data_IF_209710843562
#
_entry.id   IF_209710843562
#
_cell.length_a   1.000
_cell.length_b   1.000
_cell.length_c   1.000
_cell.angle_alpha   90.00
_cell.angle_beta   90.00
_cell.angle_gamma   90.00
#
_symmetry.space_group_name_H-M   'P 1'
#
loop_
_entity.id
_entity.type
_entity.pdbx_description
1 polymer ?
#
# COMPACT_ATOMS: atom_id res chain seq x y z
N UNK A 1 -13.55 3.61 5.81
CA UNK A 1 -14.77 3.08 6.55
C UNK A 1 -15.65 2.42 5.94
N UNK A 2 -15.86 0.80 6.59
CA UNK A 2 -16.93 -0.15 6.05
C UNK A 2 -17.78 -0.32 6.92
N UNK A 3 -19.02 -0.18 6.35
CA UNK A 3 -20.35 -1.39 6.60
C UNK A 3 -19.93 -2.57 5.92
N UNK A 4 -20.38 -3.61 6.95
CA UNK A 4 -20.53 -5.14 6.27
C UNK A 4 -21.20 -5.12 7.13
N UNK A 5 -22.55 -6.21 6.43
CA UNK A 5 -23.93 -6.69 6.94
C UNK A 5 -23.68 -7.82 7.05
N UNK A 6 -24.90 -9.01 7.39
CA UNK A 6 -24.94 -10.37 7.62
C UNK A 6 -24.45 -11.10 6.64
N UNK A 7 -25.29 -10.11 5.17
CA UNK A 7 -25.20 -10.52 3.77
C UNK A 7 -23.90 -10.64 3.19
N UNK A 8 -22.91 -10.03 3.54
CA UNK A 8 -21.80 -9.48 3.25
C UNK A 8 -20.83 -10.68 2.95
N UNK A 9 -21.15 -11.62 4.25
CA UNK A 9 -20.53 -12.71 4.36
C UNK A 9 -20.75 -13.82 2.68
N UNK A 10 -21.62 -13.87 2.59
CA UNK A 10 -22.15 -14.91 1.01
C UNK A 10 -21.93 -14.26 0.37
N UNK A 11 -21.97 -12.55 -0.02
CA UNK A 11 -22.06 -12.16 -1.50
C UNK A 11 -20.86 -10.74 -1.45
N UNK A 12 -20.17 -10.97 -0.28
CA UNK A 12 -19.28 -10.05 -0.67
C UNK A 12 -19.25 -8.08 -0.50
N UNK A 13 -20.74 -7.98 -0.47
CA UNK A 13 -21.29 -6.52 -0.29
C UNK A 13 -21.18 -6.09 1.30
N UNK A 14 -20.20 -5.09 0.37
CA UNK A 14 -20.18 -3.69 1.53
C UNK A 14 -20.94 -2.45 1.07
N UNK A 15 -20.67 -1.18 1.92
CA UNK A 15 -20.91 0.07 2.14
C UNK A 15 -19.76 1.08 2.41
N UNK A 16 -19.45 1.75 1.32
CA UNK A 16 -18.30 2.43 1.80
C UNK A 16 -19.30 4.36 2.77
N UNK A 17 -18.75 3.99 4.13
CA UNK A 17 -19.46 5.20 4.34
C UNK A 17 -18.59 6.34 4.45
N UNK A 18 -17.02 6.04 4.37
CA UNK A 18 -15.92 7.28 3.96
C UNK A 18 -14.61 6.59 3.73
N UNK A 19 -14.56 7.09 2.71
CA UNK A 19 -13.15 7.14 1.77
C UNK A 19 -12.42 8.10 2.48
N UNK A 20 -10.94 8.52 2.78
CA UNK A 20 -10.54 9.11 3.26
C UNK A 20 -8.93 9.37 3.15
N UNK A 21 -7.73 9.78 2.49
CA UNK A 21 -6.64 9.71 2.04
C UNK A 21 -5.87 10.64 2.72
N UNK A 22 -4.37 10.61 2.85
CA UNK A 22 -3.38 11.73 3.88
C UNK A 22 -2.34 10.89 2.98
N UNK A 23 -2.03 12.16 1.99
CA UNK A 23 -0.37 11.97 1.25
C UNK A 23 0.92 12.25 2.63
N UNK A 24 1.49 11.33 2.84
CA UNK A 24 2.52 11.61 3.59
C UNK A 24 4.01 10.78 3.03
N UNK A 25 4.35 10.11 1.79
CA UNK A 25 5.23 9.85 1.36
C UNK A 25 6.42 9.11 2.11
N UNK A 26 5.60 8.20 2.90
CA UNK A 26 6.83 7.38 4.20
C UNK A 26 7.98 6.69 3.30
N UNK A 27 7.76 6.48 1.89
CA UNK A 27 8.68 6.02 1.26
C UNK A 27 9.95 6.26 0.75
N UNK A 28 9.88 7.88 1.00
CA UNK A 28 10.96 8.23 1.33
C UNK A 28 12.26 8.27 2.12
N UNK A 29 12.04 7.44 3.60
CA UNK A 29 12.41 7.51 4.90
C UNK A 29 13.27 8.49 5.03
N UNK A 30 12.24 9.58 5.09
CA UNK A 30 12.99 10.90 6.12
C UNK A 30 12.23 10.99 7.16
N UNK A 31 12.94 12.04 8.04
CA UNK A 31 13.04 12.03 9.49
C UNK A 31 11.27 12.77 9.17
N UNK A 32 10.89 14.13 8.51
CA UNK A 32 9.48 15.08 8.07
C UNK A 32 8.53 13.77 7.49
N UNK A 33 8.76 13.22 6.63
CA UNK A 33 7.71 12.00 6.31
C UNK A 33 7.30 11.00 6.85
N UNK A 34 8.01 10.09 7.83
CA UNK A 34 7.84 9.62 9.09
C UNK A 34 6.76 10.22 10.48
N UNK A 35 7.43 11.63 10.79
CA UNK A 35 6.40 12.41 11.12
C UNK A 35 5.06 12.37 10.75
N UNK A 36 4.64 13.00 9.56
CA UNK A 36 4.00 13.04 8.91
C UNK A 36 2.69 11.99 8.69
N UNK A 37 3.29 10.90 8.40
CA UNK A 37 2.97 9.85 8.42
C UNK A 37 2.16 8.95 9.60
N UNK A 38 3.00 9.31 10.85
CA UNK A 38 2.49 9.07 12.27
C UNK A 38 1.54 9.87 12.89
N UNK A 39 1.29 11.17 12.39
CA UNK A 39 0.36 12.00 12.93
C UNK A 39 -0.93 11.80 11.57
N UNK A 40 -0.54 11.38 10.65
CA UNK A 40 -1.60 10.71 10.00
C UNK A 40 -2.69 9.67 10.39
N UNK A 41 -1.31 8.57 10.78
CA UNK A 41 -2.53 7.61 11.32
C UNK A 41 -3.21 7.52 12.75
N UNK A 42 -2.35 8.76 13.57
CA UNK A 42 -3.00 9.06 14.60
C UNK A 42 -5.04 9.99 14.05
N UNK A 43 -4.62 10.63 13.38
CA UNK A 43 -5.80 11.81 12.50
C UNK A 43 -6.40 10.27 12.23
N UNK A 44 -6.58 9.50 11.30
CA UNK A 44 -7.51 8.41 10.95
C UNK A 44 -7.63 7.67 11.48
N UNK A 45 -7.12 7.19 13.06
CA UNK A 45 -7.77 6.30 14.11
C UNK A 45 -8.96 7.31 14.80
N UNK A 46 -8.12 7.89 14.91
CA UNK A 46 -9.51 9.39 15.81
C UNK A 46 -10.73 9.52 15.42
N UNK A 47 -10.34 10.04 14.15
CA UNK A 47 -11.82 10.06 12.73
C UNK A 47 -12.34 8.74 13.28
N UNK A 48 -11.97 7.92 13.06
CA UNK A 48 -12.64 6.36 13.28
C UNK A 48 -13.41 6.00 14.68
N UNK A 49 -12.59 6.09 15.78
CA UNK A 49 -13.16 5.97 16.83
C UNK A 49 -13.60 7.05 17.72
N UNK A 50 -13.32 8.39 17.33
CA UNK A 50 -14.15 9.73 17.99
C UNK A 50 -15.18 9.67 17.44
N UNK A 51 -15.41 9.98 16.00
CA UNK A 51 -15.81 10.76 15.04
C UNK A 51 -17.42 9.61 14.90
N UNK A 52 -17.18 8.45 14.56
CA UNK A 52 -17.60 7.25 13.75
C UNK A 52 -17.61 6.32 14.76
N UNK A 53 -17.16 6.42 16.06
CA UNK A 53 -17.58 5.53 17.53
C UNK A 53 -16.97 3.89 16.80
N UNK A 54 -15.91 3.77 16.19
CA UNK A 54 -15.33 2.43 15.41
C UNK A 54 -14.94 1.60 16.94
N UNK A 55 -15.01 0.59 17.22
CA UNK A 55 -14.58 -0.15 18.36
C UNK A 55 -13.29 -0.54 17.87
N UNK A 56 -12.00 -0.29 18.58
CA UNK A 56 -10.65 -0.28 18.14
C UNK A 56 -10.00 -1.90 18.10
N UNK A 57 -11.14 -2.76 17.89
CA UNK A 57 -11.09 -4.18 17.67
C UNK A 57 -11.69 -4.01 15.92
N UNK A 58 -12.36 -3.48 15.63
CA UNK A 58 -12.94 -3.17 14.55
C UNK A 58 -12.25 -2.23 13.29
N UNK A 59 -10.60 -2.09 13.78
CA UNK A 59 -10.27 -1.55 12.98
C UNK A 59 -8.86 -2.14 12.49
N UNK A 60 -9.05 -2.82 11.48
CA UNK A 60 -7.84 -3.08 10.56
C UNK A 60 -6.62 -2.23 9.96
N UNK A 61 -5.17 -2.09 10.68
CA UNK A 61 -4.16 -1.76 10.23
C UNK A 61 -3.05 -2.32 9.22
N UNK A 62 -2.64 -1.86 8.45
CA UNK A 62 -1.65 -2.53 7.38
C UNK A 62 -0.63 -1.65 6.54
N UNK A 63 0.42 -2.53 6.46
CA UNK A 63 1.87 -1.74 6.11
C UNK A 63 1.42 -2.23 4.32
N UNK A 64 1.63 -1.85 2.88
CA UNK A 64 1.49 -2.25 2.10
C UNK A 64 3.19 -3.17 1.61
N UNK A 65 2.78 -3.73 0.72
CA UNK A 65 3.88 -4.10 0.29
C UNK A 65 5.01 -3.82 -0.66
N UNK A 66 4.59 -2.39 -1.14
CA UNK A 66 5.58 -1.11 -1.54
C UNK A 66 6.43 -0.69 -0.62
N UNK A 67 5.72 -0.27 0.48
CA UNK A 67 6.62 0.09 1.52
C UNK A 67 7.64 -0.59 1.94
N UNK A 68 7.37 -2.28 2.35
CA UNK A 68 8.00 -3.32 2.86
C UNK A 68 9.23 -3.81 1.67
N UNK A 69 8.63 -3.06 0.52
CA UNK A 69 10.02 -3.50 -0.66
C UNK A 69 11.06 -2.37 -0.54
N UNK A 70 10.44 -1.20 -0.90
CA UNK A 70 11.30 -0.32 -0.08
C UNK A 70 12.52 0.15 0.56
N UNK A 71 11.49 -0.39 1.85
CA UNK A 71 12.09 -0.35 2.85
C UNK A 71 13.86 -1.27 3.27
N UNK A 72 13.21 -2.34 2.32
CA UNK A 72 14.49 -3.82 1.91
C UNK A 72 15.44 -3.04 0.79
N UNK A 73 15.14 -2.42 0.07
CA UNK A 73 15.63 -1.52 -0.50
C UNK A 73 17.03 -0.94 -0.27
N UNK A 74 16.61 0.05 0.45
CA UNK A 74 17.17 0.84 1.13
C UNK A 74 17.78 0.75 2.52
N UNK A 75 17.32 -0.60 3.10
CA UNK A 75 17.74 -0.77 4.45
C UNK A 75 17.05 -0.11 5.63
N UNK A 76 15.73 0.11 5.23
CA UNK A 76 15.11 1.07 6.34
C UNK A 76 14.18 -0.11 6.85
N UNK A 77 14.10 -1.05 7.26
CA UNK A 77 12.96 -2.31 7.97
C UNK A 77 12.35 -1.44 9.45
N UNK A 78 13.78 -1.25 10.21
CA UNK A 78 13.65 -0.53 11.27
C UNK A 78 12.12 0.59 11.56
N UNK A 79 12.51 1.67 10.07
CA UNK A 79 11.92 2.97 10.20
C UNK A 79 10.13 2.27 10.39
N UNK A 80 9.88 1.27 9.74
CA UNK A 80 8.51 0.71 9.77
C UNK A 80 7.85 0.46 11.28
N UNK A 81 9.28 -0.57 11.92
CA UNK A 81 8.84 -1.06 13.09
C UNK A 81 8.99 -0.28 14.20
N UNK A 82 9.36 1.17 13.93
CA UNK A 82 9.83 2.45 14.77
C UNK A 82 8.18 3.03 14.50
N UNK A 83 7.68 2.77 13.35
CA UNK A 83 5.96 3.63 13.50
C UNK A 83 5.20 2.53 13.73
N UNK A 84 5.41 1.52 13.89
CA UNK A 84 4.31 0.49 14.27
C UNK A 84 4.32 0.71 15.45
N UNK A 85 5.80 0.72 16.57
CA UNK A 85 5.75 0.94 17.74
C UNK A 85 5.12 2.25 18.21
N UNK A 86 5.54 3.44 17.83
CA UNK A 86 5.23 4.83 18.06
C UNK A 86 3.80 4.46 18.13
N UNK A 87 2.68 4.24 17.23
CA UNK A 87 1.89 4.26 16.93
C UNK A 87 0.46 3.22 17.92
N UNK A 88 0.97 2.54 18.17
CA UNK A 88 0.68 1.58 19.33
C UNK A 88 0.64 2.49 20.72
N UNK A 89 1.89 2.64 20.69
CA UNK A 89 2.28 3.41 22.46
C UNK A 89 1.35 5.08 22.25
N UNK A 90 1.14 5.76 21.31
CA UNK A 90 0.05 6.49 21.22
C UNK A 90 -1.23 6.68 21.68
N UNK A 91 -1.90 5.27 21.60
CA UNK A 91 -2.97 4.61 22.05
C UNK A 91 -3.02 3.88 22.82
N UNK A 92 -1.78 3.66 24.10
CA UNK A 92 -1.63 2.08 24.78
C UNK A 92 -2.58 1.32 24.15
N UNK A 93 -2.19 0.78 23.10
CA UNK A 93 -2.33 -0.58 22.67
C UNK A 93 -1.45 -1.45 21.97
N UNK A 94 -0.45 -1.87 23.03
CA UNK A 94 0.88 -2.24 22.64
C UNK A 94 0.93 -3.98 22.03
N UNK A 95 -0.65 -4.36 22.15
CA UNK A 95 -1.26 -5.57 21.22
C UNK A 95 -2.00 -5.36 20.20
N UNK A 96 -1.68 -4.10 19.51
CA UNK A 96 -2.41 -4.16 18.43
C UNK A 96 -2.07 -4.47 17.25
N UNK A 97 -2.85 -5.57 16.56
CA UNK A 97 -1.98 -6.22 15.20
C UNK A 97 -2.25 -4.98 14.12
N UNK A 98 -0.54 -4.70 14.09
CA UNK A 98 -0.20 -4.26 13.13
C UNK A 98 0.00 -4.79 11.35
N UNK A 99 -0.72 -5.06 10.22
CA UNK A 99 -0.04 -6.16 9.36
C UNK A 99 1.27 -5.67 8.38
N UNK A 100 2.19 -6.13 8.18
CA UNK A 100 3.30 -6.01 7.02
C UNK A 100 2.41 -6.84 5.89
N UNK A 101 2.17 -6.33 5.17
CA UNK A 101 1.14 -7.62 3.65
C UNK A 101 2.79 -7.90 3.20
N UNK A 102 2.67 -9.29 2.67
CA UNK A 102 3.85 -9.66 1.61
C UNK A 102 3.46 -9.02 0.44
N UNK A 103 4.09 -9.06 -0.96
CA UNK A 103 3.53 -8.92 -2.10
C UNK A 103 2.70 -9.68 -2.73
N UNK A 104 3.01 -10.89 -2.44
CA UNK A 104 2.05 -12.50 -2.88
C UNK A 104 0.24 -12.25 -2.92
N UNK A 105 0.28 -12.14 -1.19
CA UNK A 105 -1.02 -11.56 -0.51
C UNK A 105 -1.65 -10.39 -0.64
N UNK A 106 -0.86 -9.45 -0.83
CA UNK A 106 -1.34 -8.14 -1.53
C UNK A 106 -2.33 -8.42 -2.96
N UNK A 107 -1.04 -8.47 -3.69
CA UNK A 107 -1.49 -9.12 -5.08
C UNK A 107 -2.39 -10.02 -5.27
N UNK A 108 -2.61 -11.18 -4.41
CA UNK A 108 -4.03 -12.48 -4.14
C UNK A 108 -4.95 -11.48 -3.67
N UNK A 109 -5.19 -10.65 -2.26
CA UNK A 109 -6.26 -10.14 -1.64
C UNK A 109 -6.97 -8.88 -2.76
N UNK A 110 -6.26 -8.34 -3.59
CA UNK A 110 -6.55 -7.55 -4.22
C UNK A 110 -7.34 -7.87 -5.65
N UNK A 111 -6.70 -9.13 -6.17
CA UNK A 111 -7.70 -9.78 -7.06
C UNK A 111 -9.13 -10.51 -6.55
N UNK A 112 -8.95 -10.67 -5.34
CA UNK A 112 -10.19 -11.51 -4.33
C UNK A 112 -11.03 -10.29 -4.64
N UNK A 113 -10.54 -8.91 -4.16
CA UNK A 113 -11.48 -7.86 -3.85
C UNK A 113 -12.02 -6.96 -5.00
N UNK A 114 -11.34 -7.23 -6.04
CA UNK A 114 -11.72 -6.27 -7.30
C UNK A 114 -12.07 -6.84 -8.26
N UNK A 115 -12.05 -8.24 -8.70
CA UNK A 115 -12.71 -9.18 -9.57
C UNK A 115 -13.38 -10.27 -9.43
N UNK A 116 -14.64 -9.59 -9.84
CA UNK A 116 -16.15 -10.36 -9.57
C UNK A 116 -15.44 -12.14 -9.80
N UNK A 117 -16.75 -12.88 -8.86
CA UNK A 117 -16.40 -14.07 -8.97
C UNK A 117 -16.62 -14.70 -10.20
N UNK A 118 -17.52 -14.62 -11.07
CA UNK A 118 -17.86 -15.28 -12.25
C UNK A 118 -16.56 -15.00 -13.60
N UNK A 119 -15.44 -13.74 -13.14
CA UNK A 119 -14.72 -13.39 -13.79
C UNK A 119 -13.15 -13.81 -13.11
N UNK A 120 -13.06 -14.44 -11.96
CA UNK A 120 -11.83 -14.72 -11.23
C UNK A 120 -10.88 -15.71 -11.66
N UNK A 121 -11.44 -16.31 -12.51
CA UNK A 121 -10.26 -17.09 -13.20
C UNK A 121 -9.57 -17.00 -14.73
N UNK A 122 -10.58 -15.98 -15.40
CA UNK A 122 -10.27 -15.52 -16.64
C UNK A 122 -9.64 -13.91 -16.69
N UNK A 123 -9.62 -13.53 -15.58
CA UNK A 123 -8.66 -12.18 -15.54
C UNK A 123 -7.17 -12.02 -15.25
N UNK A 124 -6.97 -11.11 -15.92
CA UNK A 124 -5.56 -10.45 -14.93
C UNK A 124 -5.00 -9.73 -14.64
N UNK A 125 -5.08 -9.01 -12.94
CA UNK A 125 -5.55 -7.92 -12.27
C UNK A 125 -3.86 -7.41 -12.93
N UNK A 126 -3.94 -6.04 -13.05
CA UNK A 126 -2.32 -4.98 -12.81
C UNK A 126 -3.12 -4.30 -11.80
N UNK A 127 -2.40 -3.87 -10.80
CA UNK A 127 -2.05 -2.81 -9.80
C UNK A 127 -0.74 -1.64 -9.42
N UNK A 128 -0.99 -0.57 -9.63
CA UNK A 128 -0.20 0.16 -10.30
C UNK A 128 0.15 0.78 -8.79
N UNK A 129 0.58 0.74 -7.69
CA UNK A 129 0.95 1.48 -6.84
C UNK A 129 2.06 2.41 -6.54
N UNK A 130 2.19 2.92 -5.00
CA UNK A 130 3.12 3.97 -5.41
C UNK A 130 4.82 3.49 -5.13
N UNK A 131 4.63 2.20 -4.48
CA UNK A 131 6.28 1.53 -4.36
C UNK A 131 6.35 0.94 -5.49
N UNK A 132 5.45 -0.07 -6.12
CA UNK A 132 6.00 -1.38 -6.59
C UNK A 132 4.06 -1.35 -7.07
N UNK A 133 4.89 -1.68 -8.75
CA UNK A 133 3.23 -2.49 -9.11
C UNK A 133 3.51 -4.02 -9.28
N UNK A 134 1.84 -4.33 -9.09
CA UNK A 134 2.40 -6.02 -8.68
C UNK A 134 0.63 -6.06 -9.41
N UNK A 135 0.27 -7.90 -9.29
CA UNK A 135 -1.34 -8.07 -9.47
C UNK A 135 -0.97 -9.83 -10.14
N UNK A 136 -1.60 -10.24 -11.18
CA UNK A 136 -1.18 -11.45 -11.31
C UNK A 136 -3.00 -12.25 -11.44
N UNK A 137 -3.13 -13.20 -11.47
CA UNK A 137 -4.02 -14.36 -11.97
C UNK A 137 -4.12 -15.99 -10.90
N UNK A 138 -5.63 -16.26 -11.21
CA UNK A 138 -5.27 -17.68 -10.47
C UNK A 138 -5.48 -18.41 -11.28
N UNK A 139 -4.83 -19.84 -11.46
CA UNK A 139 -4.71 -20.63 -12.75
C UNK A 139 -5.82 -21.63 -11.66
N UNK A 140 -6.20 -22.62 -12.88
CA UNK A 140 -6.96 -23.88 -12.52
C UNK A 140 -8.44 -23.62 -11.61
N UNK A 141 -8.95 -22.76 -11.40
CA UNK A 141 -10.22 -22.42 -10.60
C UNK A 141 -9.63 -22.38 -9.33
N UNK A 142 -8.39 -22.31 -8.60
CA UNK A 142 -8.21 -22.30 -7.82
C UNK A 142 -7.58 -20.84 -6.69
N UNK A 143 -7.76 -20.35 -5.98
CA UNK A 143 -7.77 -18.92 -5.12
C UNK A 143 -6.48 -19.51 -4.38
N UNK A 144 -6.37 -20.23 -3.68
CA UNK A 144 -4.90 -20.53 -2.97
C UNK A 144 -3.31 -20.62 -3.92
N UNK A 145 -3.23 -20.52 -5.52
CA UNK A 145 -2.46 -20.49 -6.24
C UNK A 145 -2.69 -18.94 -7.01
N UNK A 146 -2.09 -17.96 -6.24
CA UNK A 146 -1.94 -17.27 -7.13
C UNK A 146 -0.69 -17.18 -7.89
N UNK A 147 -0.77 -17.19 -9.17
CA UNK A 147 0.54 -16.56 -10.08
C UNK A 147 0.97 -14.87 -9.97
N UNK A 148 1.33 -14.91 -9.12
CA UNK A 148 2.57 -13.11 -9.44
C UNK A 148 3.00 -12.71 -9.91
N UNK A 149 2.48 -11.56 -10.51
CA UNK A 149 3.22 -10.57 -11.42
C UNK A 149 3.94 -9.34 -10.53
N UNK A 150 5.16 -8.84 -10.80
CA UNK A 150 5.15 -7.36 -10.01
C UNK A 150 6.19 -6.70 -10.62
N UNK A 151 6.85 -5.74 -10.77
CA UNK A 151 7.68 -5.07 -11.00
C UNK A 151 7.92 -4.20 -9.85
N UNK A 152 9.35 -4.07 -9.56
CA UNK A 152 9.91 -3.45 -8.18
C UNK A 152 9.71 -1.58 -8.16
N UNK A 153 8.80 -1.16 -9.15
CA UNK A 153 8.57 0.52 -9.79
C UNK A 153 7.07 0.39 -9.34
N UNK A 154 6.93 1.49 -8.75
CA UNK A 154 5.27 2.67 -8.87
C UNK A 154 5.83 3.92 -9.20
N UNK A 155 4.45 4.42 -9.44
CA UNK A 155 4.21 5.93 -9.17
C UNK A 155 5.06 6.79 -8.90
N UNK A 156 5.06 6.77 -7.23
CA UNK A 156 5.98 7.60 -6.59
C UNK A 156 7.36 7.07 -6.57
N UNK A 157 7.88 6.08 -6.63
CA UNK A 157 9.27 5.43 -6.23
C UNK A 157 10.00 5.43 -8.12
N UNK A 158 9.27 5.80 -9.03
CA UNK A 158 9.26 5.79 -10.22
C UNK A 158 9.71 7.80 -10.20
N UNK A 159 9.14 8.22 -9.87
CA UNK A 159 9.17 9.89 -9.77
C UNK A 159 10.65 10.09 -8.97
N UNK A 160 10.78 9.33 -7.15
CA UNK A 160 11.44 9.36 -6.41
C UNK A 160 13.03 9.79 -7.51
N UNK A 161 13.16 8.35 -8.22
CA UNK A 161 14.02 7.97 -9.04
C UNK A 161 14.66 8.59 -9.98
N UNK A 162 13.69 9.19 -10.84
CA UNK A 162 13.39 10.53 -12.20
C UNK A 162 14.42 11.96 -11.10
N UNK A 163 13.46 11.86 -9.90
CA UNK A 163 14.39 13.49 -9.39
C UNK A 163 15.68 13.14 -8.68
N UNK A 164 16.08 11.95 -8.26
CA UNK A 164 17.32 11.82 -7.83
C UNK A 164 18.77 11.89 -8.62
N UNK A 165 18.31 11.93 -10.59
CA UNK A 165 19.13 12.00 -11.20
C UNK A 165 18.98 13.00 -11.86
N UNK A 166 18.04 14.09 -11.30
CA UNK A 166 18.24 15.50 -11.52
C UNK A 166 19.60 16.91 -11.35
N UNK A 167 20.23 15.93 -10.01
CA UNK A 167 21.42 16.95 -10.08
C UNK A 167 20.93 18.06 -9.48
N UNK A 168 19.68 18.62 -9.22
CA UNK A 168 19.42 20.38 -9.06
C UNK A 168 18.77 20.72 -10.09
N UNK A 169 19.00 20.10 -11.60
CA UNK A 169 18.22 20.85 -12.03
C UNK A 169 16.83 20.22 -12.25
N UNK A 170 15.75 21.04 -11.98
CA UNK A 170 13.76 21.16 -12.06
C UNK A 170 13.38 21.51 -12.80
N UNK A 171 14.35 21.72 -14.20
CA UNK A 171 13.54 22.01 -15.45
C UNK A 171 12.36 20.28 -16.14
N UNK A 172 11.44 20.53 -16.58
CA UNK A 172 10.78 19.60 -17.15
C UNK A 172 11.24 18.72 -18.16
N UNK A 173 12.11 19.10 -19.23
CA UNK A 173 12.99 18.58 -19.83
C UNK A 173 14.05 17.26 -19.28
N UNK A 174 14.98 17.89 -18.14
CA UNK A 174 15.31 17.41 -17.07
C UNK A 174 15.08 15.79 -16.41
N UNK A 175 13.56 16.48 -15.99
CA UNK A 175 12.52 15.20 -15.42
C UNK A 175 11.93 14.04 -16.39
N UNK A 176 11.69 14.90 -17.82
CA UNK A 176 11.21 14.00 -18.67
C UNK A 176 12.11 12.60 -18.99
N UNK A 177 13.55 13.47 -19.68
CA UNK A 177 14.58 12.20 -19.68
C UNK A 177 14.89 10.98 -18.55
N UNK A 178 14.99 12.00 -17.72
CA UNK A 178 15.29 10.56 -16.30
C UNK A 178 14.45 9.72 -15.76
N UNK A 179 13.07 10.07 -16.63
CA UNK A 179 11.80 9.32 -15.60
C UNK A 179 11.76 8.39 -17.15
N UNK A 180 12.18 8.85 -18.58
CA UNK A 180 12.10 7.72 -19.57
C UNK A 180 13.65 6.81 -19.16
N UNK A 181 14.78 7.22 -18.58
CA UNK A 181 15.90 6.18 -18.07
C UNK A 181 15.40 5.50 -17.02
N UNK A 182 14.64 5.84 -16.22
CA UNK A 182 14.25 4.99 -15.36
C UNK A 182 13.23 3.85 -15.39
N UNK A 183 12.50 3.98 -16.76
CA UNK A 183 11.39 3.28 -17.31
C UNK A 183 12.02 1.92 -17.76
N UNK A 184 13.09 2.39 -18.66
CA UNK A 184 13.85 1.57 -19.59
C UNK A 184 14.58 0.74 -19.18
N UNK A 185 15.53 1.18 -17.62
CA UNK A 185 15.65 -0.02 -16.66
C UNK A 185 14.62 -0.82 -15.90
N UNK A 186 13.70 -0.28 -15.89
CA UNK A 186 12.19 -1.54 -14.93
C UNK A 186 12.10 -1.99 -16.46
N UNK A 187 12.14 -2.06 -17.51
CA UNK A 187 11.32 -3.15 -18.50
C UNK A 187 12.94 -4.01 -18.81
N UNK A 188 13.96 -3.72 -18.57
CA UNK A 188 15.42 -5.32 -18.34
C UNK A 188 15.18 -5.67 -17.17
N UNK A 189 14.22 -5.79 -16.04
CA UNK A 189 13.91 -5.84 -14.69
C UNK A 189 13.36 -7.69 -14.65
#
# INVERSE_FOLDING_TARGET
ILEIDESAKENGVYHVIKDTSINTDFISFTQPTYLATLAALNKLYEISTKDYKILPSHIFTAVSSGVNIQAEKENKKNWIDQLISAFRFNYNEPERKVTVIDVVEEGRLSHLGIVPDSRRYNTFLIDIGSGNTKGGYFPYNNTKDFKLFQLTWGTKSTANAAEKYANGDNSLGTYDKNLNRVLAGAEQS
#
